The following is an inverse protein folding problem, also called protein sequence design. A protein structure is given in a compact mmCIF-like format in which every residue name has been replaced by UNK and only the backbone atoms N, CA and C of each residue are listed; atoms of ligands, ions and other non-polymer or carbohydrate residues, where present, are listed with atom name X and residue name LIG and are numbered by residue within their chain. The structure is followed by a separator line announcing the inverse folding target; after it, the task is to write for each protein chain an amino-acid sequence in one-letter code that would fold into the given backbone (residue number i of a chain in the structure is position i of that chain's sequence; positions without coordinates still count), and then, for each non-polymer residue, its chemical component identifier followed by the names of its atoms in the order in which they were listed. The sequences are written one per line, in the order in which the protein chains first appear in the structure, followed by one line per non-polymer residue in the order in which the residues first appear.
data_IF_083229312192
#
_entry.id   IF_083229312192
#
_cell.length_a   1.000
_cell.length_b   1.000
_cell.length_c   1.000
_cell.angle_alpha   90.00
_cell.angle_beta   90.00
_cell.angle_gamma   90.00
#
_symmetry.space_group_name_H-M   'P 1'
#
loop_
_entity.id
_entity.type
_entity.pdbx_description
1 polymer ?
#
# COMPACT_ATOMS: atom_id res chain seq x y z
N UNK A 1 10.07 -28.97 11.03
CA UNK A 1 8.63 -29.51 12.30
C UNK A 1 7.76 -29.81 10.88
N UNK A 2 7.18 -28.82 10.11
CA UNK A 2 5.94 -29.08 8.99
C UNK A 2 6.81 -29.42 7.74
N UNK A 3 8.16 -29.64 7.87
CA UNK A 3 8.28 -30.35 6.32
C UNK A 3 7.74 -32.00 6.33
N UNK A 4 7.64 -33.21 7.43
CA UNK A 4 7.04 -34.11 8.20
C UNK A 4 5.78 -33.90 7.93
N UNK A 5 4.72 -32.97 8.38
CA UNK A 5 3.34 -32.89 8.38
C UNK A 5 2.96 -31.35 7.63
N UNK A 6 2.71 -31.51 6.74
CA UNK A 6 2.25 -31.37 5.55
C UNK A 6 1.13 -29.59 6.31
N UNK A 7 0.36 -28.74 6.20
CA UNK A 7 -0.28 -27.94 6.47
C UNK A 7 -1.37 -28.50 5.53
N UNK A 8 -2.74 -28.63 6.01
CA UNK A 8 -3.95 -29.18 5.19
C UNK A 8 -4.50 -27.66 4.29
N UNK A 9 -3.95 -26.89 4.64
CA UNK A 9 -4.48 -25.40 3.70
C UNK A 9 -3.46 -24.20 4.58
N UNK A 10 -3.12 -23.46 3.18
CA UNK A 10 -2.61 -22.11 3.78
C UNK A 10 -3.09 -20.85 3.54
N UNK A 11 -3.22 -19.75 3.92
CA UNK A 11 -3.61 -18.67 4.15
C UNK A 11 -2.78 -17.86 4.23
N UNK A 12 -2.56 -17.07 3.24
CA UNK A 12 -1.67 -16.02 3.07
C UNK A 12 -2.17 -14.35 2.65
N UNK A 13 -1.45 -13.67 3.34
CA UNK A 13 -2.09 -12.04 3.59
C UNK A 13 -1.07 -11.17 2.74
N UNK A 14 -1.52 -10.56 1.85
CA UNK A 14 -0.99 -9.39 1.37
C UNK A 14 0.64 -9.84 0.47
N UNK A 15 1.53 -8.85 0.02
CA UNK A 15 2.53 -9.29 -0.73
C UNK A 15 3.76 -9.87 -0.25
N UNK A 16 3.72 -10.47 1.00
CA UNK A 16 4.80 -11.80 1.57
C UNK A 16 4.37 -12.87 0.43
N UNK A 17 3.43 -13.20 -0.29
CA UNK A 17 3.74 -14.20 -1.22
C UNK A 17 4.63 -14.25 -2.40
N UNK A 18 4.91 -12.78 -3.02
CA UNK A 18 6.02 -12.65 -3.64
C UNK A 18 7.54 -13.53 -3.34
N UNK A 19 8.01 -13.15 -1.57
CA UNK A 19 8.80 -13.72 -1.04
C UNK A 19 8.50 -15.41 -0.82
N UNK A 20 7.53 -15.76 -0.58
CA UNK A 20 6.92 -16.91 -0.30
C UNK A 20 7.09 -18.01 -0.77
N UNK A 21 6.61 -17.35 -2.59
CA UNK A 21 6.08 -18.28 -3.16
C UNK A 21 6.64 -19.78 -4.09
N UNK A 22 7.89 -19.73 -3.76
CA UNK A 22 8.94 -20.83 -4.31
C UNK A 22 9.23 -21.61 -3.38
N UNK A 23 9.33 -20.89 -1.77
CA UNK A 23 9.37 -21.84 -0.98
C UNK A 23 7.86 -22.47 -0.92
N UNK A 24 6.70 -22.06 -0.82
CA UNK A 24 5.80 -22.63 -0.46
C UNK A 24 5.40 -23.78 -1.93
N UNK A 25 5.65 -23.39 -2.94
CA UNK A 25 5.85 -24.47 -4.08
C UNK A 25 6.70 -26.12 -3.66
N UNK A 26 7.81 -25.17 -3.41
CA UNK A 26 9.38 -26.53 -3.17
C UNK A 26 8.70 -27.23 -2.26
N UNK A 27 8.20 -26.82 -1.28
CA UNK A 27 8.24 -27.73 0.10
C UNK A 27 6.94 -28.45 0.32
N UNK A 28 5.87 -27.67 0.00
CA UNK A 28 3.98 -28.30 0.06
C UNK A 28 3.62 -28.22 -1.55
N UNK A 29 4.12 -28.86 -1.95
CA UNK A 29 3.57 -29.10 -3.71
C UNK A 29 2.07 -29.90 -3.52
N UNK A 30 1.00 -28.99 -3.91
CA UNK A 30 -0.17 -29.53 -4.03
C UNK A 30 -1.05 -29.16 -2.75
N UNK A 31 -0.32 -28.48 -1.82
CA UNK A 31 -1.24 -27.82 -0.71
C UNK A 31 -1.87 -26.47 -0.92
N UNK A 32 -3.24 -26.68 -0.76
CA UNK A 32 -4.50 -25.70 -1.12
C UNK A 32 -3.60 -24.18 -0.64
N UNK A 33 -3.73 -23.35 -1.80
CA UNK A 33 -3.75 -21.76 -0.65
C UNK A 33 -4.21 -20.98 -1.12
N UNK A 34 -5.01 -20.20 -0.20
CA UNK A 34 -5.52 -18.85 -0.31
C UNK A 34 -4.71 -17.76 -0.04
N UNK A 35 -5.04 -16.88 -1.24
CA UNK A 35 -4.12 -15.42 -1.03
C UNK A 35 -4.94 -14.81 -0.98
N UNK A 36 -5.05 -13.85 -0.07
CA UNK A 36 -5.71 -12.45 -0.13
C UNK A 36 -4.36 -11.57 -0.10
N UNK A 37 -5.23 -10.37 -1.53
CA UNK A 37 -4.00 -9.68 -2.27
C UNK A 37 -4.76 -8.30 -2.35
N UNK A 38 -3.44 -7.61 -2.53
CA UNK A 38 -4.25 -5.97 -2.56
C UNK A 38 -4.10 -5.64 -4.14
N UNK A 39 -3.17 -6.87 -4.70
CA UNK A 39 -2.67 -6.54 -5.93
C UNK A 39 -3.03 -7.87 -6.80
N UNK A 40 -3.20 -7.19 -8.09
CA UNK A 40 -3.53 -8.18 -9.13
C UNK A 40 -2.77 -9.00 -9.82
N UNK A 41 -1.44 -8.51 -9.40
CA UNK A 41 0.14 -9.27 -9.90
C UNK A 41 1.17 -9.24 -8.96
N UNK A 42 2.13 -9.97 -9.21
CA UNK A 42 2.92 -10.22 -8.38
C UNK A 42 4.52 -10.24 -9.44
N UNK A 43 5.54 -10.01 -8.58
CA UNK A 43 6.67 -10.09 -9.22
C UNK A 43 7.72 -10.79 -8.60
N UNK A 44 9.42 -10.29 -9.12
CA UNK A 44 10.68 -11.12 -8.84
C UNK A 44 10.50 -10.79 -7.06
N UNK A 45 11.02 -11.87 -6.37
CA UNK A 45 11.47 -11.72 -4.88
C UNK A 45 12.61 -10.09 -4.66
N UNK A 46 13.81 -10.01 -5.35
CA UNK A 46 13.89 -8.78 -5.30
C UNK A 46 13.82 -7.50 -5.66
N UNK A 47 12.31 -7.62 -6.04
CA UNK A 47 11.39 -6.35 -5.95
C UNK A 47 11.17 -5.87 -4.38
N UNK A 48 10.12 -6.96 -4.12
CA UNK A 48 9.84 -6.98 -2.61
C UNK A 48 11.17 -6.25 -1.60
N UNK A 49 12.23 -7.39 -2.04
CA UNK A 49 12.80 -7.27 -1.04
C UNK A 49 13.87 -5.32 -0.99
N UNK A 50 14.15 -5.34 -1.99
CA UNK A 50 14.76 -3.70 -2.50
C UNK A 50 13.22 -2.72 -1.98
N UNK A 51 11.93 -2.77 -2.31
CA UNK A 51 11.26 -2.43 -1.72
C UNK A 51 10.85 -1.46 -2.65
N UNK A 52 11.01 -1.85 -4.07
CA UNK A 52 10.98 -0.76 -5.11
C UNK A 52 9.65 -1.44 -5.89
N UNK A 53 9.38 -0.25 -6.92
CA UNK A 53 7.65 -1.22 -7.75
C UNK A 53 8.16 -1.72 -9.16
N UNK A 54 7.67 -2.64 -9.22
CA UNK A 54 7.21 -3.77 -10.36
C UNK A 54 7.53 -2.56 -11.77
N UNK A 55 8.37 -2.98 -12.75
CA UNK A 55 8.38 -2.69 -13.89
C UNK A 55 7.33 -3.46 -14.51
N UNK A 56 6.68 -3.34 -15.76
CA UNK A 56 5.48 -3.64 -16.43
C UNK A 56 5.95 -4.92 -16.76
N UNK A 57 7.00 -5.23 -17.40
CA UNK A 57 7.14 -6.49 -17.72
C UNK A 57 7.52 -7.53 -16.40
N UNK A 58 7.56 -7.12 -15.24
CA UNK A 58 8.32 -8.22 -14.41
C UNK A 58 6.73 -8.39 -13.80
N UNK A 59 5.34 -7.54 -13.68
CA UNK A 59 4.40 -8.38 -13.51
C UNK A 59 3.49 -9.65 -13.99
N UNK A 60 3.76 -10.61 -13.14
CA UNK A 60 2.96 -11.85 -13.32
C UNK A 60 1.51 -11.95 -12.79
N UNK A 61 0.54 -11.90 -13.50
CA UNK A 61 -1.14 -11.79 -13.22
C UNK A 61 -0.96 -13.00 -12.04
N UNK A 62 -2.03 -13.18 -10.91
CA UNK A 62 -2.06 -13.70 -10.37
C UNK A 62 -2.74 -14.68 -10.49
N UNK A 63 -3.71 -14.57 -11.06
CA UNK A 63 -4.54 -15.37 -11.86
C UNK A 63 -4.30 -16.09 -12.95
N UNK A 64 -2.62 -16.65 -13.03
CA UNK A 64 -1.96 -17.31 -13.75
C UNK A 64 -1.94 -18.37 -13.56
N UNK A 65 -2.54 -19.64 -14.06
CA UNK A 65 -2.46 -21.16 -13.17
C UNK A 65 -0.83 -21.45 -13.89
N UNK A 66 0.22 -21.10 -14.57
CA UNK A 66 1.53 -21.68 -14.79
C UNK A 66 1.93 -21.01 -13.61
N UNK A 67 1.74 -19.74 -13.24
CA UNK A 67 2.40 -19.37 -11.34
C UNK A 67 1.72 -20.10 -10.40
N UNK A 68 0.60 -20.50 -10.46
CA UNK A 68 -0.02 -21.33 -8.89
C UNK A 68 -1.36 -22.15 -9.38
N UNK A 69 -0.82 -23.42 -9.31
CA UNK A 69 -1.60 -24.58 -9.38
C UNK A 69 -2.57 -24.63 -7.54
N UNK A 70 -3.57 -24.70 -7.81
CA UNK A 70 -4.57 -24.63 -6.50
C UNK A 70 -4.42 -23.52 -5.66
N UNK A 71 -4.62 -22.01 -6.41
CA UNK A 71 -4.85 -20.90 -5.37
C UNK A 71 -6.43 -20.53 -5.94
N UNK A 72 -6.51 -20.46 -4.23
CA UNK A 72 -8.01 -19.28 -4.38
C UNK A 72 -7.64 -17.59 -3.98
N UNK A 73 -7.40 -17.05 -5.08
CA UNK A 73 -7.49 -15.50 -4.88
C UNK A 73 -8.26 -14.96 -4.11
N UNK A 74 -8.74 -14.01 -3.23
CA UNK A 74 -9.06 -13.63 -2.76
C UNK A 74 -8.96 -11.86 -2.94
N UNK A 75 -9.32 -10.91 -3.74
CA UNK A 75 -9.20 -9.78 -4.40
C UNK A 75 -9.86 -8.50 -3.13
N UNK A 76 -8.82 -7.93 -2.80
CA UNK A 76 -8.96 -6.69 -1.26
C UNK A 76 -8.45 -5.71 -2.31
N UNK A 77 -8.51 -4.78 -3.70
CA UNK A 77 -7.71 -4.08 -4.10
C UNK A 77 -7.94 -2.46 -3.70
N UNK A 78 -6.89 -2.00 -4.59
CA UNK A 78 -6.67 -0.56 -3.36
C UNK A 78 -7.97 0.64 -4.38
N UNK A 79 -8.31 -0.09 -5.28
CA UNK A 79 -9.77 1.29 -5.66
C UNK A 79 -8.85 2.52 -5.84
N UNK A 80 -7.64 2.55 -6.47
CA UNK A 80 -7.11 3.96 -6.36
C UNK A 80 -8.07 5.19 -7.77
N UNK A 81 -8.40 4.42 -8.44
CA UNK A 81 -9.24 5.47 -9.38
C UNK A 81 -10.27 5.90 -8.77
N UNK A 82 -11.08 4.77 -8.31
CA UNK A 82 -12.47 5.34 -7.37
C UNK A 82 -12.09 6.20 -6.11
N UNK A 83 -10.96 5.84 -5.94
CA UNK A 83 -10.39 7.37 -5.16
C UNK A 83 -10.32 8.62 -4.90
N UNK A 84 -9.62 8.47 -6.60
CA UNK A 84 -9.35 9.54 -6.81
C UNK A 84 -10.54 10.46 -7.67
N UNK A 85 -11.42 9.98 -7.81
CA UNK A 85 -12.91 10.19 -8.57
C UNK A 85 -13.77 10.74 -7.44
N UNK A 86 -13.79 10.35 -6.17
CA UNK A 86 -14.15 10.36 -4.81
C UNK A 86 -13.88 12.02 -4.28
N UNK A 87 -12.54 11.83 -4.31
CA UNK A 87 -11.60 12.98 -3.80
C UNK A 87 -12.05 14.27 -4.94
N UNK A 88 -11.97 14.39 -6.45
CA UNK A 88 -12.68 15.48 -7.03
C UNK A 88 -14.26 15.45 -6.86
N UNK A 89 -15.07 14.49 -6.75
CA UNK A 89 -16.34 14.55 -6.24
C UNK A 89 -16.54 15.03 -5.09
N UNK A 90 -15.75 15.14 -4.29
CA UNK A 90 -15.96 16.17 -2.13
C UNK A 90 -15.05 17.29 -2.69
N UNK A 91 -13.74 17.43 -3.26
CA UNK A 91 -13.03 18.72 -3.44
C UNK A 91 -13.59 19.12 -4.65
N UNK A 92 -14.66 19.74 -5.51
CA UNK A 92 -14.59 20.39 -6.92
C UNK A 92 -13.32 20.93 -7.58
N UNK A 93 -12.94 21.54 -6.84
CA UNK A 93 -11.52 22.85 -7.19
C UNK A 93 -10.16 21.76 -7.18
N UNK A 94 -10.26 20.17 -6.94
CA UNK A 94 -8.81 19.53 -6.88
C UNK A 94 -8.32 19.72 -8.20
N UNK A 95 -6.82 19.85 -7.99
CA UNK A 95 -5.65 20.32 -9.12
C UNK A 95 -4.52 19.33 -8.19
N UNK A 96 -4.38 19.27 -7.24
CA UNK A 96 -3.51 18.45 -6.55
C UNK A 96 -3.60 17.02 -5.86
N UNK A 97 -2.93 16.60 -5.67
CA UNK A 97 -3.31 14.73 -5.08
C UNK A 97 -1.66 14.96 -3.72
N UNK A 98 -2.06 14.63 -3.17
CA UNK A 98 -0.73 13.79 -2.20
C UNK A 98 -1.17 12.76 -1.40
N UNK A 99 0.27 11.63 -1.73
CA UNK A 99 0.01 10.29 -1.20
C UNK A 99 0.74 10.52 -0.32
N UNK A 100 0.30 9.64 0.93
CA UNK A 100 0.93 9.38 2.34
C UNK A 100 1.16 8.09 2.41
N UNK A 101 2.62 7.31 2.57
CA UNK A 101 2.64 6.23 3.06
C UNK A 101 4.04 6.38 3.46
N UNK A 102 4.21 5.02 4.08
CA UNK A 102 5.64 4.48 4.14
C UNK A 102 6.73 3.63 3.41
N UNK A 103 7.73 3.67 4.05
CA UNK A 103 8.37 2.68 2.94
C UNK A 103 8.59 1.41 2.74
N UNK A 104 7.50 0.51 3.02
CA UNK A 104 6.82 -0.49 2.87
C UNK A 104 6.60 -0.90 1.20
N UNK A 105 7.06 -2.10 0.60
CA UNK A 105 6.58 -2.58 -0.18
C UNK A 105 4.94 -1.75 -1.24
N UNK A 106 4.00 -2.41 -0.21
CA UNK A 106 2.94 -2.03 -1.05
C UNK A 106 2.97 -0.46 -1.01
N UNK A 107 2.95 0.86 -0.30
CA UNK A 107 3.56 2.05 -0.84
C UNK A 107 4.19 2.19 -1.89
N UNK A 108 5.11 1.86 -2.15
CA UNK A 108 5.99 2.16 -3.35
C UNK A 108 5.46 1.99 -4.68
N UNK A 109 4.96 0.37 -4.49
CA UNK A 109 3.93 -0.17 -5.77
C UNK A 109 2.85 1.11 -5.54
N UNK A 110 2.05 1.07 -4.85
CA UNK A 110 1.14 2.22 -5.20
C UNK A 110 0.90 3.70 -5.55
N UNK A 111 2.23 4.10 -4.81
CA UNK A 111 2.84 5.24 -5.77
C UNK A 111 2.54 5.22 -7.50
N UNK A 112 3.57 3.93 -7.66
CA UNK A 112 3.82 3.92 -8.91
C UNK A 112 2.79 3.68 -9.96
N UNK A 113 1.77 2.82 -9.31
CA UNK A 113 0.75 2.67 -10.18
C UNK A 113 -0.43 4.07 -9.68
N UNK A 114 0.04 4.93 -8.51
CA UNK A 114 -1.16 5.85 -8.96
C UNK A 114 -0.35 7.34 -10.20
N UNK A 115 1.14 7.25 -10.32
CA UNK A 115 1.37 8.08 -11.01
C UNK A 115 1.03 7.46 -12.62
N UNK A 116 1.19 6.28 -12.87
CA UNK A 116 0.59 5.62 -14.13
C UNK A 116 -0.64 6.01 -14.49
N UNK A 117 -1.42 5.66 -13.23
CA UNK A 117 -2.71 6.41 -13.65
C UNK A 117 -3.62 7.96 -13.82
N UNK A 118 -2.50 8.42 -12.65
CA UNK A 118 -3.06 10.07 -12.93
C UNK A 118 -2.36 10.65 -14.36
N UNK A 119 -1.07 10.32 -15.02
CA UNK A 119 -0.63 10.81 -16.17
C UNK A 119 -1.70 10.27 -17.16
N UNK A 120 -1.78 9.19 -17.34
CA UNK A 120 -3.05 8.70 -18.21
C UNK A 120 -4.25 9.55 -18.26
N UNK A 121 -4.91 9.53 -17.02
CA UNK A 121 -6.58 10.21 -17.19
C UNK A 121 -6.82 11.33 -16.09
N UNK A 122 -5.75 11.29 -15.16
CA UNK A 122 -6.01 12.81 -14.78
C UNK A 122 -4.69 13.73 -14.87
N UNK A 123 -4.23 14.42 -16.16
CA UNK A 123 -2.91 14.88 -16.28
C UNK A 123 -3.02 16.16 -15.72
N UNK A 124 -3.94 17.01 -15.33
CA UNK A 124 -3.83 18.04 -15.05
C UNK A 124 -3.57 18.14 -13.23
N UNK A 125 -3.38 16.90 -12.74
CA UNK A 125 -3.30 17.00 -11.42
C UNK A 125 -1.60 16.72 -10.84
N UNK A 126 -1.29 17.88 -10.32
CA UNK A 126 -0.02 17.61 -9.28
C UNK A 126 -0.15 16.59 -8.14
N UNK A 127 0.94 16.07 -8.35
CA UNK A 127 0.68 14.35 -7.82
C UNK A 127 2.36 14.37 -6.76
N UNK A 128 2.49 14.59 -5.50
CA UNK A 128 3.32 14.28 -4.71
C UNK A 128 3.09 12.85 -3.82
N UNK A 129 4.40 12.32 -3.70
CA UNK A 129 4.16 11.24 -2.69
C UNK A 129 5.07 11.61 -1.48
N UNK A 130 4.67 11.60 -0.14
CA UNK A 130 4.77 12.02 0.81
C UNK A 130 5.64 10.59 1.31
N UNK A 131 6.91 10.09 1.75
CA UNK A 131 7.01 9.08 2.16
C UNK A 131 7.58 8.84 3.54
N UNK A 132 7.76 8.04 4.53
CA UNK A 132 7.83 7.69 5.87
C UNK A 132 9.16 7.64 5.67
N UNK A 133 9.66 7.17 4.79
CA UNK A 133 11.40 6.65 4.55
C UNK A 133 12.27 8.03 4.06
N UNK A 134 11.37 8.90 3.75
CA UNK A 134 12.57 10.31 3.34
C UNK A 134 12.18 11.27 4.12
N UNK A 135 10.82 11.67 4.88
CA UNK A 135 10.96 12.83 5.68
C UNK A 135 10.78 12.33 7.45
N UNK A 136 10.71 12.78 8.35
CA UNK A 136 9.83 12.86 9.63
C UNK A 136 8.35 12.76 9.73
N UNK A 137 7.89 13.01 10.59
CA UNK A 137 6.34 12.83 11.03
C UNK A 137 6.28 14.32 11.57
N UNK A 138 7.20 15.11 11.85
CA UNK A 138 6.87 16.11 11.80
C UNK A 138 7.33 17.20 10.28
N UNK A 139 8.15 16.89 9.77
CA UNK A 139 8.23 17.30 8.29
C UNK A 139 6.94 17.24 7.40
N UNK A 140 6.20 15.96 7.93
CA UNK A 140 5.33 15.83 7.25
C UNK A 140 4.20 16.42 7.74
N UNK A 141 3.60 16.81 8.83
CA UNK A 141 3.07 17.57 9.45
C UNK A 141 3.06 18.97 9.40
N UNK A 142 3.94 19.64 8.96
CA UNK A 142 4.34 20.87 8.40
C UNK A 142 4.10 21.58 7.01
N UNK A 143 4.16 20.08 6.50
CA UNK A 143 3.69 20.08 4.79
C UNK A 143 2.13 20.20 4.98
N UNK A 144 1.96 19.42 5.29
CA UNK A 144 0.05 19.30 5.18
C UNK A 144 -0.69 19.86 5.93
N UNK A 145 -0.13 20.75 6.77
CA UNK A 145 -0.71 22.09 7.78
C UNK A 145 -0.67 23.18 6.45
N UNK A 146 0.49 23.33 5.09
CA UNK A 146 1.03 24.40 4.66
C UNK A 146 -0.42 24.49 3.20
N UNK A 147 -1.03 23.06 3.07
CA UNK A 147 -1.84 22.85 1.82
C UNK A 147 -2.72 23.64 1.91
N UNK A 148 -3.36 24.00 0.55
CA UNK A 148 -4.68 24.42 0.26
C UNK A 148 -5.95 23.39 0.51
N UNK A 149 -6.57 23.12 1.33
CA UNK A 149 -7.17 22.35 1.76
C UNK A 149 -8.87 22.11 0.49
N UNK A 150 -8.97 22.90 -0.45
CA UNK A 150 -9.84 23.82 -1.32
C UNK A 150 -9.66 22.75 -2.80
N UNK A 151 -8.21 22.95 -2.71
CA UNK A 151 -7.75 22.05 -3.85
C UNK A 151 -6.40 20.88 -3.83
N UNK A 152 -6.76 20.14 -2.62
CA UNK A 152 -5.46 18.97 -2.36
C UNK A 152 -6.57 18.25 -1.76
N UNK A 153 -6.22 16.87 -2.75
CA UNK A 153 -6.71 15.11 -1.93
C UNK A 153 -5.51 15.11 -1.05
N UNK A 154 -5.44 14.46 -0.29
CA UNK A 154 -4.69 13.71 0.90
C UNK A 154 -5.04 12.19 0.68
N UNK A 155 -4.83 11.20 0.02
CA UNK A 155 -4.75 9.87 -0.05
C UNK A 155 -3.87 9.17 0.71
N UNK A 156 -4.04 8.58 2.45
CA UNK A 156 -3.46 8.25 3.48
C UNK A 156 -3.20 6.72 2.93
N UNK A 157 -2.57 6.16 3.42
CA UNK A 157 -2.45 4.79 3.39
C UNK A 157 -1.80 3.98 5.04
N UNK A 158 -0.32 4.79 5.39
CA UNK A 158 -0.03 4.34 6.22
C UNK A 158 1.47 5.32 6.60
N UNK A 159 1.06 5.29 7.81
CA UNK A 159 2.78 5.86 8.63
C UNK A 159 3.60 5.08 10.03
N UNK A 160 3.75 3.95 9.55
CA UNK A 160 4.06 3.32 10.41
C UNK A 160 5.60 2.96 10.55
N UNK A 161 6.27 3.04 9.25
CA UNK A 161 7.51 2.88 9.08
C UNK A 161 8.51 4.36 8.78
N UNK A 162 9.18 4.99 10.17
CA UNK A 162 9.76 5.87 9.79
C UNK A 162 11.28 6.17 10.14
N UNK A 163 11.58 6.78 9.12
CA UNK A 163 13.05 6.88 9.58
C UNK A 163 13.48 7.59 10.66
N UNK A 164 14.01 6.95 11.41
CA UNK A 164 14.93 7.53 12.47
C UNK A 164 15.97 7.46 12.02
N UNK A 165 17.18 8.43 12.86
CA UNK A 165 18.67 7.82 12.54
C UNK A 165 19.11 6.31 12.95
N UNK A 166 19.21 5.67 11.79
CA UNK A 166 19.83 4.74 12.30
C UNK A 166 19.10 3.38 12.30
N UNK A 167 17.76 3.20 12.23
CA UNK A 167 16.99 2.31 12.34
C UNK A 167 15.55 2.18 11.93
N UNK A 168 14.68 1.44 10.80
CA UNK A 168 13.14 1.70 10.69
C UNK A 168 12.48 1.25 11.40
N UNK A 169 12.15 2.19 12.62
CA UNK A 169 11.03 1.77 14.17
C UNK A 169 9.84 2.07 13.12
N UNK A 170 9.07 0.89 13.81
CA UNK A 170 7.17 0.87 13.84
C UNK A 170 7.13 1.77 14.73
N UNK A 171 6.10 2.42 14.52
CA UNK A 171 5.58 3.30 15.58
C UNK A 171 3.85 3.62 15.03
N UNK A 172 2.95 2.79 15.26
CA UNK A 172 1.65 3.09 15.49
C UNK A 172 1.04 4.01 15.82
N UNK A 173 1.61 4.81 16.77
CA UNK A 173 1.67 5.77 17.54
C UNK A 173 1.61 7.34 16.55
N UNK A 174 2.89 7.13 15.56
CA UNK A 174 2.96 8.50 14.79
C UNK A 174 1.85 8.66 13.43
N UNK A 175 1.23 7.34 13.05
CA UNK A 175 -0.10 7.01 11.97
C UNK A 175 -1.50 7.75 12.73
N UNK A 176 -1.54 7.28 14.36
CA UNK A 176 -2.60 8.23 15.20
C UNK A 176 -2.11 10.05 14.81
N UNK A 177 -1.13 10.23 15.35
CA UNK A 177 -0.65 11.57 15.47
C UNK A 177 -0.49 12.01 13.81
N UNK A 178 -0.62 11.91 12.81
CA UNK A 178 -0.44 12.26 11.71
C UNK A 178 -2.54 12.13 11.53
N UNK A 179 -3.19 11.32 11.36
CA UNK A 179 -4.17 11.11 11.28
C UNK A 179 -5.30 12.27 11.93
N UNK A 180 -4.69 12.56 13.43
CA UNK A 180 -5.43 13.38 14.47
C UNK A 180 -5.32 14.91 14.37
N UNK A 181 -3.73 15.23 13.56
CA UNK A 181 -2.93 16.79 13.66
C UNK A 181 -3.58 17.20 12.27
N UNK A 182 -3.64 16.64 11.10
CA UNK A 182 -3.99 17.30 9.93
C UNK A 182 -5.42 17.51 10.04
N UNK A 183 -5.87 18.53 9.46
CA UNK A 183 -7.03 19.57 9.45
C UNK A 183 -7.77 19.55 8.13
N UNK A 184 -6.82 18.92 7.01
CA UNK A 184 -7.52 18.89 5.78
C UNK A 184 -8.34 18.12 5.54
N UNK A 185 -9.16 17.21 4.41
CA UNK A 185 -9.34 15.79 4.38
C UNK A 185 -9.02 14.85 4.12
N UNK A 186 -8.67 13.68 4.84
CA UNK A 186 -7.88 12.62 4.19
C UNK A 186 -8.74 11.36 3.67
N UNK A 187 -8.32 10.87 2.88
CA UNK A 187 -9.51 9.27 2.29
C UNK A 187 -8.39 8.40 2.37
N UNK A 188 -8.72 7.31 3.29
CA UNK A 188 -8.04 5.84 3.58
C UNK A 188 -8.27 5.33 2.18
N UNK A 189 -6.72 4.84 2.25
CA UNK A 189 -6.67 3.97 0.95
C UNK A 189 -7.03 2.62 1.24
N UNK A 190 -6.43 2.26 2.45
CA UNK A 190 -6.92 0.59 2.89
C UNK A 190 -8.14 1.10 4.27
N UNK A 191 -8.49 -0.22 4.66
CA UNK A 191 -9.52 -0.34 5.65
C UNK A 191 -8.57 -0.37 6.87
N UNK A 192 -8.32 0.67 7.13
CA UNK A 192 -7.55 0.50 8.42
C UNK A 192 -8.35 1.51 9.74
N UNK A 193 -8.51 0.82 11.09
CA UNK A 193 -9.26 1.05 11.99
C UNK A 193 -8.16 3.11 11.91
N UNK A 194 -8.80 3.68 11.36
CA UNK A 194 -8.45 5.15 11.68
C UNK A 194 -9.14 5.79 12.78
N UNK A 195 -10.03 5.05 13.81
CA UNK A 195 -9.99 5.62 15.60
C UNK A 195 -9.02 5.70 16.31
N UNK A 196 -8.70 6.98 17.18
CA UNK A 196 -8.05 6.71 18.11
C UNK A 196 -8.07 6.09 18.88
N UNK A 197 -6.88 5.44 20.09
CA UNK A 197 -7.05 4.79 21.08
C UNK A 197 -8.24 5.01 22.18
N UNK A 198 -8.79 6.49 22.21
CA UNK A 198 -9.77 6.75 23.29
C UNK A 198 -11.09 6.50 22.44
N UNK A 199 -11.62 6.81 20.91
CA UNK A 199 -12.58 6.22 19.80
C UNK A 199 -12.77 4.48 20.22
N UNK A 200 -11.69 3.92 20.67
CA UNK A 200 -11.88 2.28 21.05
C UNK A 200 -12.10 1.84 21.74
N UNK A 201 -12.26 2.64 23.19
CA UNK A 201 -13.26 2.38 24.20
C UNK A 201 -14.21 2.83 24.53
#
# INVERSE_FOLDING_TARGET
EYGKNPPRMLVLLGAPIAVLRDFVKQTWPGVPLILCSEMDYIGPENAYLDRRPLRPEERLPLCDKAVFDNITLIRTPLYLRENVELMRRMIPGMDSLIFVGDGRYINQQADSDLRELLDREFPQIDYRFYSAHEMSTEALLDSLNRIDIHRTGILFSSWHYTKKIGDNIVSVTDSYRVIASVQAPMFALMPADTRTPEQRA
#
